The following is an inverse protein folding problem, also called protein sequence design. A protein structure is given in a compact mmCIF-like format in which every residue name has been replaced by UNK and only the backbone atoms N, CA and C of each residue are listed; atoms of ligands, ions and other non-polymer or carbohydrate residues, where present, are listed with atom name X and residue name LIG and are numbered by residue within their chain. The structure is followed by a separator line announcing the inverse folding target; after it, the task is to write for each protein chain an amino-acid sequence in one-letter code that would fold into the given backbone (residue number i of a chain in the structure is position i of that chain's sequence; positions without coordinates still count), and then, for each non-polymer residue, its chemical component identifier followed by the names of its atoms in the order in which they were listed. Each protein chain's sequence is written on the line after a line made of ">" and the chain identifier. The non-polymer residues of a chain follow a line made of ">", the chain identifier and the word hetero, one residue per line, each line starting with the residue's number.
data_IF_746203176177
#
_entry.id   IF_746203176177
#
_cell.length_a   1.000
_cell.length_b   1.000
_cell.length_c   1.000
_cell.angle_alpha   90.00
_cell.angle_beta   90.00
_cell.angle_gamma   90.00
#
_symmetry.space_group_name_H-M   'P 1'
#
loop_
_entity.id
_entity.type
_entity.pdbx_description
1 polymer ?
#
# COMPACT_ATOMS: atom_id res chain seq x y z
N UNK A 1 26.17 -2.29 10.52
CA UNK A 1 25.74 -1.96 8.84
C UNK A 1 25.40 -3.36 8.27
N UNK A 2 25.82 -4.18 8.39
CA UNK A 2 25.94 -5.50 7.76
C UNK A 2 24.26 -6.13 7.81
N UNK A 3 23.90 -6.02 9.08
CA UNK A 3 22.95 -7.06 9.20
C UNK A 3 21.58 -6.38 8.97
N UNK A 4 21.47 -5.61 9.03
CA UNK A 4 19.71 -4.12 8.28
C UNK A 4 19.81 -4.75 6.95
N UNK A 5 21.32 -4.41 6.16
CA UNK A 5 21.28 -4.74 4.69
C UNK A 5 21.04 -5.83 4.49
N UNK A 6 21.44 -6.75 5.09
CA UNK A 6 20.64 -8.10 4.92
C UNK A 6 19.65 -8.46 4.78
N UNK A 7 19.26 -7.61 5.89
CA UNK A 7 18.03 -8.04 5.70
C UNK A 7 16.69 -8.01 5.01
N UNK A 8 17.03 -6.14 4.48
CA UNK A 8 16.53 -5.89 3.76
C UNK A 8 16.87 -6.65 1.80
N UNK A 9 17.94 -7.38 1.95
CA UNK A 9 18.33 -8.09 1.01
C UNK A 9 17.33 -9.20 0.65
N UNK A 10 17.52 -9.90 2.13
CA UNK A 10 16.67 -11.11 2.33
C UNK A 10 15.24 -10.97 2.06
N UNK A 11 14.61 -10.03 2.48
CA UNK A 11 13.14 -9.59 2.02
C UNK A 11 12.35 -9.34 1.03
N UNK A 12 13.50 -8.58 -0.14
CA UNK A 12 13.55 -8.17 -1.40
C UNK A 12 13.60 -9.65 -2.09
N UNK A 13 14.74 -10.58 -2.02
CA UNK A 13 14.44 -11.52 -2.48
C UNK A 13 13.50 -12.58 -2.22
N UNK A 14 13.05 -12.23 -1.14
CA UNK A 14 11.65 -12.98 -0.80
C UNK A 14 10.63 -12.67 -1.25
N UNK A 15 10.24 -11.63 -1.79
CA UNK A 15 9.36 -10.93 -2.09
C UNK A 15 9.46 -11.31 -3.82
N UNK A 16 10.38 -11.21 -4.52
CA UNK A 16 10.91 -12.14 -5.93
C UNK A 16 10.47 -13.30 -6.11
N UNK A 17 11.41 -14.14 -4.94
CA UNK A 17 10.87 -16.01 -5.48
C UNK A 17 9.47 -16.26 -4.51
N UNK A 18 8.30 -15.21 -4.20
CA UNK A 18 7.47 -15.78 -4.10
C UNK A 18 6.95 -15.04 -4.86
N UNK A 19 6.72 -14.26 -6.07
CA UNK A 19 6.38 -13.92 -7.20
C UNK A 19 5.26 -14.83 -7.77
N UNK A 20 6.36 -16.01 -8.95
CA UNK A 20 6.23 -17.14 -9.58
C UNK A 20 5.17 -18.41 -9.31
N UNK A 21 5.57 -18.86 -7.74
CA UNK A 21 4.64 -19.53 -6.76
C UNK A 21 3.29 -18.78 -6.86
N UNK A 22 3.19 -17.73 -6.59
CA UNK A 22 1.43 -16.98 -5.95
C UNK A 22 0.69 -16.59 -7.06
N UNK A 23 1.55 -16.51 -8.29
CA UNK A 23 0.58 -16.33 -9.68
C UNK A 23 0.55 -17.66 -10.26
N UNK A 24 1.27 -18.52 -9.79
CA UNK A 24 0.65 -20.30 -10.62
C UNK A 24 -0.30 -21.27 -9.13
N UNK A 25 -0.42 -20.54 -8.15
CA UNK A 25 -1.17 -21.27 -6.98
C UNK A 25 -2.66 -20.54 -6.86
N UNK A 26 -2.63 -18.73 -7.22
CA UNK A 26 -3.54 -17.99 -6.80
C UNK A 26 -4.00 -17.19 -8.45
N UNK A 27 -3.75 -17.53 -9.28
CA UNK A 27 -4.07 -17.13 -10.74
C UNK A 27 -5.05 -16.29 -11.08
N UNK A 28 -6.28 -17.29 -10.27
CA UNK A 28 -7.63 -17.03 -10.48
C UNK A 28 -8.29 -16.51 -9.91
N UNK A 29 -7.60 -16.17 -8.48
CA UNK A 29 -7.61 -14.92 -7.75
C UNK A 29 -7.07 -13.62 -8.12
N UNK A 30 -6.19 -13.67 -8.48
CA UNK A 30 -5.40 -12.21 -8.55
C UNK A 30 -6.49 -11.90 -10.57
N UNK A 31 -6.79 -13.24 -10.83
CA UNK A 31 -7.29 -12.46 -12.45
C UNK A 31 -8.61 -11.44 -12.52
N UNK A 32 -9.80 -12.51 -11.45
CA UNK A 32 -11.00 -11.93 -10.81
C UNK A 32 -10.37 -10.49 -10.11
N UNK A 33 -9.64 -10.77 -9.20
CA UNK A 33 -9.36 -9.65 -8.43
C UNK A 33 -8.72 -8.35 -9.64
N UNK A 34 -8.29 -8.26 -10.40
CA UNK A 34 -8.07 -7.79 -11.82
C UNK A 34 -9.47 -7.42 -12.44
N UNK A 35 -10.14 -8.29 -12.77
CA UNK A 35 -11.51 -7.74 -13.27
C UNK A 35 -12.55 -6.78 -12.63
N UNK A 36 -12.18 -7.31 -11.05
CA UNK A 36 -13.04 -6.24 -10.11
C UNK A 36 -12.68 -4.79 -10.13
N UNK A 37 -11.26 -5.06 -10.21
CA UNK A 37 -10.41 -3.83 -9.80
C UNK A 37 -10.65 -3.12 -11.36
N UNK A 38 -10.94 -3.22 -12.44
CA UNK A 38 -11.19 -2.49 -13.52
C UNK A 38 -12.50 -2.11 -13.83
N UNK A 39 -13.58 -2.89 -12.92
CA UNK A 39 -14.76 -2.31 -13.09
C UNK A 39 -15.44 -1.11 -12.77
N UNK A 40 -14.63 -0.58 -11.29
CA UNK A 40 -14.87 0.99 -10.94
C UNK A 40 -14.84 2.11 -12.37
N UNK A 41 -13.95 1.71 -13.15
CA UNK A 41 -13.62 2.56 -14.15
C UNK A 41 -14.83 2.90 -15.01
N UNK A 42 -15.55 0.94 -15.26
CA UNK A 42 -16.87 1.25 -16.58
C UNK A 42 -17.92 1.99 -15.26
N UNK A 43 -18.53 2.13 -14.20
CA UNK A 43 -19.37 2.20 -13.27
C UNK A 43 -20.18 4.19 -13.99
N UNK A 44 -21.37 4.01 -14.26
CA UNK A 44 -21.48 5.28 -14.32
C UNK A 44 -21.73 5.67 -12.88
N UNK A 45 -21.95 7.42 -13.15
CA UNK A 45 -21.64 8.12 -12.44
C UNK A 45 -23.06 8.26 -10.98
N UNK A 46 -24.19 7.67 -11.07
CA UNK A 46 -24.94 7.18 -10.54
C UNK A 46 -24.10 5.64 -9.44
N UNK A 47 -23.84 4.95 -10.04
CA UNK A 47 -23.09 3.88 -9.15
C UNK A 47 -21.51 4.00 -9.00
N UNK A 48 -21.17 5.78 -8.65
CA UNK A 48 -19.56 5.84 -8.52
C UNK A 48 -19.55 5.33 -6.82
N UNK A 49 -20.66 5.24 -6.06
CA UNK A 49 -20.33 4.53 -5.11
C UNK A 49 -19.95 3.33 -4.56
N UNK A 50 -20.08 2.47 -5.47
CA UNK A 50 -19.73 1.25 -5.01
C UNK A 50 -18.10 0.96 -5.76
N UNK A 51 -17.30 1.75 -6.21
CA UNK A 51 -16.18 1.69 -6.64
C UNK A 51 -15.03 1.01 -5.70
N UNK A 52 -15.63 1.83 -4.12
CA UNK A 52 -14.78 1.52 -3.15
C UNK A 52 -15.00 0.50 -2.53
N UNK A 53 -16.36 -0.56 -2.35
CA UNK A 53 -16.71 -1.93 -1.78
C UNK A 53 -15.90 -2.77 -2.90
N UNK A 54 -15.68 -2.36 -4.49
CA UNK A 54 -15.18 -3.39 -5.35
C UNK A 54 -13.85 -3.54 -5.34
N UNK A 55 -12.88 -2.31 -5.37
CA UNK A 55 -11.52 -1.98 -4.71
C UNK A 55 -11.22 -2.67 -3.48
N UNK A 56 -11.91 -2.77 -2.23
CA UNK A 56 -11.59 -3.40 -1.54
C UNK A 56 -11.76 -5.03 -1.86
N UNK A 57 -12.81 -5.18 -1.94
CA UNK A 57 -13.14 -6.53 -2.47
C UNK A 57 -12.24 -7.65 -3.21
N UNK A 58 -11.72 -6.76 -4.74
CA UNK A 58 -10.90 -6.96 -5.36
C UNK A 58 -9.32 -7.31 -4.76
N UNK A 59 -8.84 -6.29 -3.89
CA UNK A 59 -7.54 -6.52 -2.85
C UNK A 59 -7.73 -7.46 -1.82
N UNK A 60 -8.71 -7.74 -1.40
CA UNK A 60 -8.99 -8.26 -0.70
C UNK A 60 -8.97 -9.93 -0.86
N UNK A 61 -9.80 -10.49 -2.29
CA UNK A 61 -9.57 -11.64 -2.90
C UNK A 61 -7.91 -11.90 -2.75
N UNK A 62 -7.22 -11.03 -3.68
CA UNK A 62 -5.70 -11.12 -3.72
C UNK A 62 -4.97 -11.38 -2.85
N UNK A 63 -5.15 -10.42 -1.76
CA UNK A 63 -4.18 -10.99 -0.75
C UNK A 63 -4.95 -11.66 0.23
N UNK A 64 -6.08 -12.59 0.40
CA UNK A 64 -6.89 -13.45 1.01
C UNK A 64 -6.25 -14.83 0.44
N UNK A 65 -6.26 -15.03 -0.62
CA UNK A 65 -5.77 -16.20 -1.36
C UNK A 65 -4.16 -16.24 -0.84
N UNK A 66 -3.69 -15.04 -1.18
CA UNK A 66 -1.80 -14.78 -1.29
C UNK A 66 -1.02 -15.50 0.51
N UNK A 67 -2.02 -15.26 1.28
CA UNK A 67 -1.51 -14.98 2.53
C UNK A 67 -1.98 -16.69 3.24
N UNK A 68 -3.33 -16.79 2.32
CA UNK A 68 -3.75 -18.18 3.04
C UNK A 68 -3.07 -18.93 2.21
N UNK A 69 -2.66 -19.03 0.83
CA UNK A 69 -1.70 -20.04 0.19
C UNK A 69 0.09 -19.77 1.21
N UNK A 70 0.32 -18.78 1.44
CA UNK A 70 1.84 -19.14 2.19
C UNK A 70 1.64 -19.27 3.34
N UNK A 71 0.29 -19.51 4.30
CA UNK A 71 0.52 -19.40 5.96
C UNK A 71 -0.14 -20.70 5.96
N UNK A 72 -1.55 -21.32 5.21
CA UNK A 72 -2.14 -22.62 5.46
C UNK A 72 -2.23 -23.88 4.38
N UNK A 73 -1.51 -23.13 3.28
CA UNK A 73 -1.02 -23.80 2.07
C UNK A 73 -2.62 -23.39 1.05
N UNK A 74 -2.58 -23.82 -0.21
CA UNK A 74 -3.33 -23.55 -1.14
C UNK A 74 -4.88 -24.71 -0.91
N UNK A 75 -5.67 -23.46 -0.74
CA UNK A 75 -6.78 -23.95 -0.93
C UNK A 75 -8.30 -23.41 -2.07
N UNK A 76 -9.33 -23.59 -2.12
CA UNK A 76 -10.16 -23.36 -3.41
C UNK A 76 -9.31 -23.67 -4.50
N UNK A 77 -9.82 -23.39 -5.76
CA UNK A 77 -9.82 -23.38 -7.11
C UNK A 77 -8.81 -22.56 -7.26
N UNK A 78 -7.56 -22.71 -8.05
CA UNK A 78 -6.51 -21.76 -7.72
C UNK A 78 -6.33 -20.72 -7.22
N UNK A 79 -6.74 -20.58 -5.68
CA UNK A 79 -6.53 -19.32 -4.76
C UNK A 79 -8.22 -19.04 -4.43
N UNK A 80 -8.88 -18.96 -5.46
CA UNK A 80 -10.44 -18.05 -5.56
C UNK A 80 -11.05 -18.96 -4.65
N UNK A 81 -11.67 -18.41 -3.23
CA UNK A 81 -12.66 -18.39 -2.44
C UNK A 81 -12.66 -17.33 -1.55
N UNK A 82 -14.32 -16.76 -1.34
CA UNK A 82 -14.45 -16.12 -0.02
C UNK A 82 -15.44 -16.99 1.21
N UNK A 83 -14.60 -16.64 2.56
CA UNK A 83 -14.80 -17.17 3.63
C UNK A 83 -14.48 -16.04 4.45
N UNK A 84 -14.56 -17.12 6.19
CA UNK A 84 -14.16 -16.20 7.38
C UNK A 84 -12.42 -15.08 7.38
N UNK A 85 -11.78 -15.86 6.51
CA UNK A 85 -10.26 -15.28 6.25
C UNK A 85 -10.65 -14.41 5.08
N UNK A 86 -11.19 -14.10 4.50
CA UNK A 86 -11.39 -12.49 3.46
C UNK A 86 -12.24 -11.77 3.99
N UNK A 87 -13.31 -12.43 4.90
CA UNK A 87 -13.99 -11.06 5.97
C UNK A 87 -13.53 -10.52 7.09
N UNK A 88 -12.55 -11.31 7.30
CA UNK A 88 -11.19 -10.96 8.66
C UNK A 88 -10.80 -9.81 7.86
N UNK A 89 -10.15 -10.23 6.62
CA UNK A 89 -9.18 -9.47 6.04
C UNK A 89 -9.45 -8.09 5.22
N UNK A 90 -10.76 -8.01 4.64
CA UNK A 90 -11.76 -6.41 4.12
C UNK A 90 -12.52 -6.10 5.88
N UNK A 91 -12.19 -6.60 6.95
CA UNK A 91 -12.40 -6.28 8.03
C UNK A 91 -11.05 -5.03 8.80
N UNK A 92 -10.01 -5.83 8.50
CA UNK A 92 -8.71 -5.46 8.31
C UNK A 92 -8.46 -4.17 7.68
N UNK A 93 -8.37 -4.23 6.29
CA UNK A 93 -8.43 -3.44 5.58
C UNK A 93 -9.13 -2.15 5.27
N UNK A 94 -10.58 -2.15 5.90
CA UNK A 94 -11.43 -1.39 6.34
C UNK A 94 -10.88 -0.72 7.60
N UNK A 95 -10.76 -1.04 8.41
CA UNK A 95 -10.02 -0.82 10.15
C UNK A 95 -8.96 0.17 9.13
N UNK A 96 -7.49 -0.08 8.78
CA UNK A 96 -6.41 0.63 8.64
C UNK A 96 -6.97 2.03 7.33
N UNK A 97 -7.81 1.35 6.85
CA UNK A 97 -7.86 2.64 5.89
C UNK A 97 -8.43 3.83 6.46
N UNK A 98 -9.59 3.68 7.59
CA UNK A 98 -10.43 4.50 8.23
C UNK A 98 -9.69 5.03 9.28
N UNK A 99 -8.16 4.34 10.10
CA UNK A 99 -6.75 4.61 10.77
C UNK A 99 -6.30 5.70 9.56
N UNK A 100 -5.88 5.37 8.52
CA UNK A 100 -5.25 6.32 7.28
C UNK A 100 -5.77 7.49 7.08
N UNK A 101 -7.79 7.62 6.81
CA UNK A 101 -8.23 8.18 6.63
C UNK A 101 -8.51 9.27 7.57
N UNK A 102 -8.24 9.00 9.28
CA UNK A 102 -9.07 10.45 10.32
C UNK A 102 -7.39 10.78 9.98
N UNK A 103 -6.01 10.10 10.12
CA UNK A 103 -4.83 10.92 10.42
C UNK A 103 -4.47 11.80 9.29
N UNK A 104 -4.72 11.51 7.75
CA UNK A 104 -4.67 12.33 6.77
C UNK A 104 -5.57 13.72 6.76
N UNK A 105 -6.73 13.48 7.32
CA UNK A 105 -7.77 14.32 7.21
C UNK A 105 -7.01 15.50 8.39
N UNK A 106 -6.99 14.68 9.78
CA UNK A 106 -5.78 15.28 11.04
C UNK A 106 -5.09 16.20 10.29
N UNK A 107 -3.92 15.55 9.27
CA UNK A 107 -2.51 15.97 8.24
C UNK A 107 -2.68 16.86 7.54
N UNK A 108 -4.00 16.92 7.08
CA UNK A 108 -4.65 17.75 5.95
C UNK A 108 -4.95 19.45 6.67
N UNK A 109 -5.61 19.17 7.27
CA UNK A 109 -6.54 20.49 8.62
C UNK A 109 -4.75 20.89 9.36
N UNK A 110 -3.68 20.46 9.51
CA UNK A 110 -2.80 21.09 10.21
C UNK A 110 -1.63 21.93 8.71
N UNK A 111 -1.70 20.85 7.71
CA UNK A 111 -0.91 21.18 6.41
C UNK A 111 -1.88 22.63 5.97
N UNK A 112 -2.98 23.10 6.10
CA UNK A 112 -3.98 23.89 5.88
C UNK A 112 -3.78 25.24 6.57
N UNK A 113 -3.34 25.09 7.59
CA UNK A 113 -3.22 25.95 9.11
C UNK A 113 -2.13 26.10 8.74
N UNK A 114 -0.88 25.64 8.25
CA UNK A 114 0.38 25.97 8.40
C UNK A 114 0.97 27.11 7.07
N UNK A 115 0.23 26.29 6.00
CA UNK A 115 0.08 26.99 5.10
C UNK A 115 -0.34 28.48 4.55
N UNK A 116 -1.64 28.92 5.43
CA UNK A 116 -2.36 29.91 5.46
C UNK A 116 -1.68 30.73 6.23
N UNK A 117 -0.73 30.47 7.59
CA UNK A 117 -0.13 31.10 8.56
C UNK A 117 1.43 31.82 7.76
N UNK A 118 1.93 30.85 6.92
CA UNK A 118 3.12 31.44 6.11
C UNK A 118 2.24 32.64 5.23
N UNK A 119 1.83 32.11 4.62
CA UNK A 119 0.87 33.49 3.21
C UNK A 119 0.30 34.50 3.98
N UNK A 120 -0.07 34.15 5.05
CA UNK A 120 -0.37 35.76 5.47
C UNK A 120 0.52 36.35 6.76
N UNK A 121 2.06 35.88 6.94
CA UNK A 121 3.31 36.17 7.39
C UNK A 121 3.65 37.08 6.25
N UNK A 122 3.58 36.41 5.07
CA UNK A 122 3.76 37.17 3.47
C UNK A 122 3.03 38.39 3.08
N UNK A 123 2.14 38.35 3.56
CA UNK A 123 0.38 38.97 2.75
C UNK A 123 -0.32 39.31 3.54
N UNK A 124 -0.48 40.16 5.05
CA UNK A 124 -1.42 40.63 5.48
C UNK A 124 -2.73 40.46 5.26
N UNK A 125 -3.13 41.14 4.04
CA UNK A 125 -4.31 41.41 3.49
C UNK A 125 -4.44 40.30 2.13
N UNK A 126 -3.57 39.38 2.60
CA UNK A 126 -3.75 38.19 1.84
C UNK A 126 -5.55 37.71 1.19
N UNK A 127 -6.07 37.63 -0.70
CA UNK A 127 -6.94 37.31 -0.52
C UNK A 127 -7.24 36.08 -0.68
N UNK A 128 -7.94 35.41 -0.05
CA UNK A 128 -8.11 33.75 -0.09
C UNK A 128 -9.00 33.12 -1.51
N UNK A 129 -9.54 34.04 -2.38
CA UNK A 129 -10.47 33.62 -3.20
C UNK A 129 -9.58 33.97 -4.29
N UNK A 130 -8.42 34.71 -4.15
CA UNK A 130 -7.80 34.82 -5.32
C UNK A 130 -6.43 33.84 -5.65
N UNK A 131 -6.69 32.97 -6.84
CA UNK A 131 -4.87 31.89 -7.06
C UNK A 131 -3.92 32.68 -7.21
N UNK A 132 -4.07 34.19 -7.89
CA UNK A 132 -2.56 34.47 -7.70
C UNK A 132 -2.23 35.69 -6.91
N UNK A 133 -3.14 35.46 -6.00
CA UNK A 133 -2.85 36.25 -4.41
C UNK A 133 -2.12 35.01 -3.44
N UNK A 134 -2.31 33.42 -3.93
CA UNK A 134 -1.79 32.59 -3.43
C UNK A 134 -0.53 32.46 -3.93
N UNK A 135 -0.53 32.70 -5.12
CA UNK A 135 0.77 32.41 -5.84
C UNK A 135 2.06 33.37 -5.38
N UNK A 136 1.53 34.61 -5.66
CA UNK A 136 2.36 35.79 -4.77
C UNK A 136 2.94 35.13 -3.31
N UNK A 137 1.89 34.98 -2.89
CA UNK A 137 2.57 35.14 -1.16
C UNK A 137 2.96 33.88 -0.62
N UNK A 138 3.08 32.60 -1.82
CA UNK A 138 4.36 31.73 -1.46
C UNK A 138 5.13 31.60 -2.44
N UNK A 139 5.16 32.50 -3.38
CA UNK A 139 6.44 32.25 -4.26
C UNK A 139 7.34 33.75 -3.28
N UNK A 140 8.86 32.92 -3.59
CA UNK A 140 10.03 33.21 -2.21
C UNK A 140 10.11 32.25 -1.41
N UNK A 141 10.74 33.00 -0.29
CA UNK A 141 11.45 32.06 0.57
C UNK A 141 10.86 31.53 2.01
N UNK A 142 9.40 31.73 1.59
CA UNK A 142 8.54 31.37 2.36
C UNK A 142 7.80 29.82 1.93
N UNK A 143 7.88 29.55 0.30
CA UNK A 143 8.00 28.50 -0.12
C UNK A 143 8.18 27.37 0.34
N UNK A 144 9.64 27.22 0.99
CA UNK A 144 10.01 26.55 1.83
C UNK A 144 9.69 25.28 2.77
N UNK A 145 9.14 26.73 4.10
CA UNK A 145 8.62 26.33 4.89
C UNK A 145 7.11 25.90 5.00
N UNK A 146 6.16 26.17 3.70
CA UNK A 146 5.14 26.00 3.33
C UNK A 146 5.08 24.40 2.27
N UNK A 147 6.54 24.09 2.38
CA UNK A 147 6.45 22.84 1.48
C UNK A 147 7.09 21.74 2.31
N UNK A 148 7.06 21.93 3.77
CA UNK A 148 7.20 20.94 4.67
C UNK A 148 6.62 19.78 5.47
N UNK A 149 5.60 20.47 5.47
CA UNK A 149 4.25 20.00 6.16
C UNK A 149 3.75 19.00 5.22
N UNK A 150 3.12 19.13 3.95
CA UNK A 150 3.26 18.30 3.11
C UNK A 150 4.21 16.88 3.10
N UNK A 151 4.92 17.10 3.27
CA UNK A 151 6.51 16.02 3.13
C UNK A 151 6.44 15.26 4.17
N UNK A 152 6.66 16.21 5.48
CA UNK A 152 6.36 15.52 6.81
C UNK A 152 5.12 14.55 6.97
N UNK A 153 3.85 15.01 6.11
CA UNK A 153 2.69 14.33 6.42
C UNK A 153 3.06 13.30 5.65
N UNK A 154 3.50 13.23 4.75
CA UNK A 154 3.50 11.84 3.71
C UNK A 154 4.52 10.43 4.35
N UNK A 155 5.29 11.15 4.71
CA UNK A 155 6.43 10.61 5.51
C UNK A 155 5.81 9.74 6.53
N UNK A 156 4.79 10.76 7.78
CA UNK A 156 3.98 9.96 8.46
C UNK A 156 3.14 8.86 8.23
N UNK A 157 2.51 9.22 7.35
CA UNK A 157 1.38 8.11 6.23
C UNK A 157 2.41 7.23 5.43
N UNK A 158 3.22 7.20 5.10
CA UNK A 158 4.10 6.00 4.75
C UNK A 158 4.75 5.06 5.79
N UNK A 159 5.05 5.78 7.35
CA UNK A 159 5.46 5.24 8.61
C UNK A 159 4.41 4.52 8.98
N UNK A 160 3.05 5.05 9.34
CA UNK A 160 2.06 4.88 9.88
C UNK A 160 1.37 3.23 8.93
N UNK A 161 1.17 3.25 7.59
CA UNK A 161 1.16 2.60 6.76
C UNK A 161 2.12 0.88 6.77
N UNK A 162 3.31 1.42 6.66
CA UNK A 162 4.26 0.39 7.15
C UNK A 162 3.76 0.04 8.72
N UNK A 163 3.70 0.55 9.71
CA UNK A 163 3.32 -0.52 11.04
C UNK A 163 2.58 -0.86 10.82
N UNK A 164 1.28 -0.71 10.13
CA UNK A 164 -0.19 -1.64 9.59
C UNK A 164 0.21 -2.71 9.02
N UNK A 165 1.70 -2.46 8.10
CA UNK A 165 1.34 -3.56 6.93
C UNK A 165 1.31 -5.12 7.43
N UNK A 166 2.16 -5.94 8.62
CA UNK A 166 2.22 -6.75 9.17
C UNK A 166 0.76 -7.55 10.03
N UNK A 167 -0.69 -6.19 9.60
CA UNK A 167 -1.90 -6.92 10.41
C UNK A 167 -2.77 -8.07 9.38
N UNK A 168 -2.50 -7.64 8.44
CA UNK A 168 -3.28 -8.77 7.39
C UNK A 168 -2.89 -10.13 7.96
N UNK A 169 -1.47 -10.48 8.13
CA UNK A 169 -0.36 -11.93 7.84
C UNK A 169 -0.61 -12.22 9.13
N UNK A 170 -1.12 -11.32 10.44
CA UNK A 170 -1.31 -11.71 11.84
C UNK A 170 -2.56 -11.69 11.77
N UNK A 171 -3.47 -11.54 11.22
CA UNK A 171 -5.04 -12.20 11.19
C UNK A 171 -5.10 -13.39 10.39
N UNK A 172 -4.21 -13.50 9.18
CA UNK A 172 -4.69 -14.77 8.25
C UNK A 172 -4.03 -16.07 9.97
N UNK A 173 -2.66 -15.53 10.04
CA UNK A 173 -2.72 -16.69 11.10
C UNK A 173 -3.08 -16.93 12.31
N UNK A 174 -3.07 -16.01 12.97
CA UNK A 174 -4.15 -16.52 14.25
C UNK A 174 -5.67 -16.10 14.38
N UNK A 175 -6.18 -16.33 13.05
CA UNK A 175 -7.84 -16.33 12.89
C UNK A 175 -8.94 -15.23 13.92
N UNK A 176 -8.12 -13.83 13.79
CA UNK A 176 -8.83 -13.12 14.61
C UNK A 176 -8.62 -11.83 14.03
N UNK A 177 -9.33 -10.33 13.81
CA UNK A 177 -9.08 -9.53 13.58
C UNK A 177 -7.82 -8.91 14.34
N UNK A 178 -6.73 -8.72 13.39
CA UNK A 178 -5.36 -8.29 14.58
C UNK A 178 -5.14 -6.43 13.82
N UNK A 179 -5.56 -5.30 13.98
CA UNK A 179 -4.86 -4.54 13.74
C UNK A 179 -3.70 -3.58 14.83
N UNK A 180 -3.99 -3.44 15.85
CA UNK A 180 -3.37 -2.65 16.73
C UNK A 180 -2.40 -3.67 17.37
N UNK A 181 -2.48 -4.81 17.48
CA UNK A 181 -1.69 -5.85 18.05
C UNK A 181 -0.38 -5.81 16.86
N UNK A 182 -0.58 -5.78 15.32
CA UNK A 182 0.26 -6.15 14.50
C UNK A 182 1.75 -4.42 14.85
N UNK A 183 1.20 -3.50 16.00
CA UNK A 183 2.08 -2.42 15.85
C UNK A 183 3.30 -2.66 16.67
N UNK A 184 3.17 -4.09 17.64
CA UNK A 184 3.94 -4.56 18.49
C UNK A 184 5.13 -5.42 16.89
N UNK A 185 4.27 -6.11 16.11
CA UNK A 185 5.34 -6.65 15.29
C UNK A 185 6.04 -5.82 13.93
N UNK A 186 6.30 -4.70 13.81
CA UNK A 186 6.72 -3.94 12.68
C UNK A 186 7.91 -2.84 13.49
N UNK A 187 8.08 -2.87 14.95
CA UNK A 187 9.17 -2.47 15.78
C UNK A 187 10.26 -2.88 15.48
N UNK A 188 11.40 -1.78 15.03
CA UNK A 188 12.23 -1.28 14.44
C UNK A 188 12.61 -2.10 13.11
N UNK A 189 11.39 -2.55 12.62
CA UNK A 189 11.30 -2.75 10.68
C UNK A 189 10.68 -1.96 9.63
N UNK A 190 10.22 -0.53 10.53
CA UNK A 190 9.64 -0.02 9.32
C UNK A 190 11.20 1.01 8.60
N UNK A 191 12.16 0.99 8.75
CA UNK A 191 13.23 1.18 7.77
C UNK A 191 13.55 0.03 6.73
N UNK A 192 13.66 -0.80 7.19
CA UNK A 192 14.19 -2.06 6.28
C UNK A 192 12.96 -2.51 5.40
N UNK A 193 11.57 -2.38 5.82
CA UNK A 193 10.51 -2.42 5.20
C UNK A 193 10.18 -1.21 4.09
N UNK A 194 10.45 -0.36 4.59
CA UNK A 194 10.38 1.14 3.82
C UNK A 194 11.17 0.83 2.22
N UNK A 195 12.59 0.46 2.81
CA UNK A 195 13.79 0.32 1.92
C UNK A 195 13.73 -0.90 1.04
N UNK A 196 12.97 -2.06 1.26
CA UNK A 196 12.18 -3.35 0.71
C UNK A 196 11.60 -2.81 -0.41
N UNK A 197 10.24 -1.92 0.35
CA UNK A 197 9.07 -1.78 -0.40
C UNK A 197 9.68 -0.82 -1.79
N UNK A 198 10.16 0.13 -1.77
CA UNK A 198 11.10 0.95 -2.59
C UNK A 198 11.59 0.24 -3.39
N UNK A 199 12.32 -0.73 -3.18
CA UNK A 199 13.35 -1.86 -4.36
C UNK A 199 11.93 -2.44 -5.07
N UNK A 200 11.56 -3.07 -4.23
CA UNK A 200 10.31 -4.01 -5.26
C UNK A 200 9.15 -2.91 -6.00
N UNK A 201 8.94 -1.58 -4.86
CA UNK A 201 8.05 -0.40 -6.01
C UNK A 201 8.94 -0.07 -7.05
N UNK A 202 10.40 0.04 -7.56
CA UNK A 202 10.83 1.05 -8.32
C UNK A 202 10.68 -0.15 -9.63
N UNK A 203 10.25 -0.96 -9.88
CA UNK A 203 10.44 -1.19 -11.42
C UNK A 203 8.84 -0.95 -12.06
N UNK A 204 7.81 -0.86 -11.04
CA UNK A 204 6.98 -0.68 -11.24
C UNK A 204 6.40 1.37 -11.66
N UNK A 205 6.80 1.99 -10.53
CA UNK A 205 7.46 3.17 -10.63
C UNK A 205 7.95 3.59 -11.85
N UNK A 206 9.27 3.16 -12.54
CA UNK A 206 9.75 3.33 -13.42
C UNK A 206 8.64 3.15 -14.87
N UNK A 207 7.75 1.84 -14.65
CA UNK A 207 6.79 1.89 -16.03
C UNK A 207 6.12 2.79 -16.09
N UNK A 208 4.84 3.07 -14.70
CA UNK A 208 4.29 3.97 -14.47
C UNK A 208 4.79 5.52 -15.17
N UNK A 209 5.74 5.86 -15.17
CA UNK A 209 7.00 7.14 -15.08
C UNK A 209 7.17 6.98 -16.79
N UNK A 210 7.31 5.90 -17.25
CA UNK A 210 7.81 5.75 -18.58
C UNK A 210 6.21 5.91 -19.70
N UNK A 211 5.38 5.20 -19.18
CA UNK A 211 3.76 5.49 -19.92
C UNK A 211 3.68 6.75 -19.55
N UNK A 212 3.75 7.73 -18.81
CA UNK A 212 3.39 8.67 -18.86
C UNK A 212 3.92 9.90 -19.81
N UNK A 213 5.16 9.00 -19.87
CA UNK A 213 6.16 10.15 -20.83
C UNK A 213 5.97 9.74 -22.21
N UNK A 214 5.46 8.97 -22.85
CA UNK A 214 5.16 8.12 -23.66
C UNK A 214 3.56 8.60 -23.97
N UNK A 215 3.15 8.60 -23.03
CA UNK A 215 1.63 9.03 -23.48
C UNK A 215 1.83 11.01 -23.68
N UNK A 216 2.39 11.80 -22.99
CA UNK A 216 2.61 12.81 -23.14
C UNK A 216 3.00 14.03 -24.69
N UNK A 217 3.95 12.66 -25.18
CA UNK A 217 4.91 12.68 -26.37
C UNK A 217 3.81 12.53 -27.64
N UNK A 218 3.31 11.12 -27.22
CA UNK A 218 2.68 10.45 -28.54
C UNK A 218 0.69 10.96 -28.31
N UNK A 219 0.65 11.76 -27.51
CA UNK A 219 -1.03 12.81 -27.44
C UNK A 219 -2.14 11.67 -27.06
N UNK A 220 -1.85 10.83 -26.23
CA UNK A 220 -2.91 10.01 -26.31
C UNK A 220 -3.68 10.31 -25.10
N UNK A 221 -5.06 10.31 -24.92
CA UNK A 221 -6.25 10.78 -24.49
C UNK A 221 -6.29 10.53 -23.39
N UNK A 222 -6.47 11.28 -22.19
CA UNK A 222 -7.21 11.23 -20.65
C UNK A 222 -8.04 9.89 -21.06
N UNK A 223 -8.06 8.76 -20.15
CA UNK A 223 -9.12 8.27 -20.45
C UNK A 223 -8.62 6.88 -21.18
N UNK A 224 -7.61 6.81 -22.27
CA UNK A 224 -7.13 5.08 -22.54
C UNK A 224 -7.11 4.53 -22.12
N UNK A 225 -7.40 3.00 -22.20
CA UNK A 225 -7.97 1.87 -21.70
C UNK A 225 -6.19 0.93 -21.51
N UNK A 226 -5.46 1.24 -22.26
CA UNK A 226 -4.17 0.57 -22.24
C UNK A 226 -3.07 0.67 -20.54
N UNK A 227 -2.92 2.37 -20.43
CA UNK A 227 -2.30 2.21 -19.17
C UNK A 227 -3.44 1.80 -17.66
N UNK A 228 -4.63 1.97 -18.22
CA UNK A 228 -5.54 1.43 -16.87
C UNK A 228 -5.28 0.07 -16.70
N UNK A 229 -5.16 -0.88 -18.36
CA UNK A 229 -4.58 -2.57 -17.93
C UNK A 229 -3.97 -2.28 -17.40
N UNK A 230 -2.79 -1.99 -17.89
CA UNK A 230 -1.00 -1.95 -17.39
C UNK A 230 -1.07 -1.85 -15.69
N UNK A 231 -1.76 -0.63 -15.47
CA UNK A 231 -1.58 -0.09 -13.80
C UNK A 231 -2.53 -1.46 -12.98
N UNK A 232 -3.57 -2.10 -13.73
CA UNK A 232 -4.12 -2.73 -13.03
C UNK A 232 -3.68 -4.28 -12.84
N UNK A 233 -3.02 -4.78 -14.02
CA UNK A 233 -1.89 -5.67 -14.21
C UNK A 233 -0.37 -6.09 -13.51
N UNK A 234 -0.21 -4.40 -13.66
CA UNK A 234 1.11 -4.15 -12.60
C UNK A 234 0.84 -4.23 -11.01
N UNK A 235 -0.56 -3.98 -10.78
CA UNK A 235 -0.62 -4.27 -8.99
C UNK A 235 -1.08 -5.66 -8.91
N UNK A 236 -2.12 -6.46 -10.15
CA UNK A 236 -2.25 -7.65 -9.17
C UNK A 236 -1.30 -8.91 -9.69
N UNK A 237 -0.92 -8.79 -10.95
CA UNK A 237 -0.25 -9.29 -11.22
C UNK A 237 1.58 -9.75 -10.73
N UNK A 238 1.94 -8.33 -10.15
CA UNK A 238 3.41 -8.21 -9.83
C UNK A 238 3.56 -7.24 -8.26
N UNK A 239 2.96 -6.53 -8.22
CA UNK A 239 2.93 -5.60 -6.72
C UNK A 239 2.49 -6.24 -5.39
N UNK A 240 1.39 -6.69 -5.54
CA UNK A 240 0.19 -7.01 -4.61
C UNK A 240 1.15 -8.82 -4.35
N UNK A 241 1.85 -10.03 -5.48
CA UNK A 241 2.48 -11.18 -4.95
C UNK A 241 3.57 -10.70 -4.67
N UNK A 242 4.22 -9.87 -4.91
CA UNK A 242 5.83 -9.53 -4.57
C UNK A 242 6.01 -8.85 -3.18
N UNK A 243 4.57 -8.09 -2.88
CA UNK A 243 4.79 -7.38 -1.42
C UNK A 243 3.92 -8.32 -0.57
N UNK A 244 3.36 -8.96 -1.12
CA UNK A 244 2.63 -10.48 0.39
C UNK A 244 3.91 -11.18 0.73
N UNK A 245 4.28 -11.89 -0.08
CA UNK A 245 5.31 -12.75 0.20
C UNK A 245 6.58 -12.43 1.14
N UNK A 246 7.21 -10.93 0.86
CA UNK A 246 7.81 -10.07 1.16
C UNK A 246 7.44 -10.15 2.80
N UNK A 247 6.15 -9.86 3.04
CA UNK A 247 5.53 -9.43 4.38
C UNK A 247 5.29 -10.98 5.20
N UNK A 248 4.91 -12.02 4.35
CA UNK A 248 4.98 -13.33 5.07
C UNK A 248 6.46 -13.86 5.47
N UNK A 249 7.70 -13.58 4.44
CA UNK A 249 8.80 -13.69 4.93
C UNK A 249 8.89 -12.76 6.39
N UNK A 250 8.90 -11.82 6.95
CA UNK A 250 9.22 -11.25 7.75
C UNK A 250 8.13 -11.08 8.83
N UNK A 251 7.13 -11.51 8.51
CA UNK A 251 5.78 -12.11 9.50
C UNK A 251 6.64 -12.99 10.13
N UNK A 252 7.16 -14.40 9.62
CA UNK A 252 7.64 -15.59 10.13
C UNK A 252 9.02 -15.24 10.90
N UNK A 253 9.92 -14.56 10.72
CA UNK A 253 10.96 -14.31 11.20
C UNK A 253 10.27 -13.32 12.27
N UNK A 254 9.48 -12.66 12.54
CA UNK A 254 8.77 -11.81 13.90
C UNK A 254 8.28 -12.81 14.55
N UNK A 255 7.05 -13.56 14.32
CA UNK A 255 5.98 -14.01 15.24
C UNK A 255 6.74 -15.68 15.49
N UNK A 256 7.42 -16.33 14.88
CA UNK A 256 8.53 -17.43 14.98
C UNK A 256 8.86 -17.27 16.70
N UNK A 257 8.98 -17.78 17.89
CA UNK A 257 9.77 -17.73 18.58
C UNK A 257 11.10 -18.49 18.25
N UNK A 258 12.33 -17.96 18.75
CA UNK A 258 13.66 -18.20 18.19
C UNK A 258 13.45 -20.00 18.89
N UNK A 259 14.20 -21.28 18.38
CA UNK A 259 13.84 -22.83 19.20
C UNK A 259 14.48 -22.58 20.11
N UNK A 260 14.21 -22.99 21.12
CA UNK A 260 14.92 -22.63 22.79
C UNK A 260 15.89 -23.73 22.61
N UNK A 261 17.30 -23.57 22.81
CA UNK A 261 17.99 -24.54 22.75
C UNK A 261 18.48 -25.55 23.83
N UNK A 262 17.56 -26.70 23.06
CA UNK A 262 17.36 -28.01 24.37
C UNK A 262 16.53 -28.85 24.19
N UNK A 263 15.68 -28.99 22.68
CA UNK A 263 14.67 -30.28 22.63
C UNK A 263 15.41 -30.81 21.66
N UNK A 264 16.69 -31.65 22.11
CA UNK A 264 16.97 -32.76 21.85
C UNK A 264 15.59 -33.73 22.13
N UNK A 265 14.87 -34.53 21.41
CA UNK A 265 14.32 -35.80 21.80
C UNK A 265 14.79 -36.59 21.37
N UNK A 266 15.58 -37.34 22.36
CA UNK A 266 16.08 -39.01 22.40
C UNK A 266 14.90 -39.60 21.82
#
# INVERSE_FOLDING_TARGET
>A
MGERSAAIGRTVRAGLAGWAPGLRTCGTALAVGAVLGLLPRALPPGLAFLALPLEFSATTLAYGALYRAAIRGPSGWNGLRWGAVEWRLLAVQALVTVILTVVAAVLAVLVGAVVVGVAKSNDPHLDITSLEAWRAALDGPGAIPASLPPLLSMIVMIWLFLRLSLAPAATVDRGKVQVLSAFGLTRGLVLPLAAAGAVLAAPACILVVAIGYVRAIAGFSEGALVPQLVSVALLFFYLIPVWTAALVDLYRHQALPAPTPGTVRS
#
